data_IF_917688729968
#
_entry.id   IF_917688729968
#
_cell.length_a   1.000
_cell.length_b   1.000
_cell.length_c   1.000
_cell.angle_alpha   90.00
_cell.angle_beta   90.00
_cell.angle_gamma   90.00
#
_symmetry.space_group_name_H-M   'P 1'
#
loop_
_entity.id
_entity.type
_entity.pdbx_description
1 polymer ?
#
# COMPACT_ATOMS: atom_id res chain seq x y z
N UNK A 1 -9.24 -6.27 14.01
CA UNK A 1 -8.44 -5.92 12.58
C UNK A 1 -8.51 -6.37 11.39
N UNK A 2 -9.19 -6.11 10.22
CA UNK A 2 -9.17 -7.11 9.07
C UNK A 2 -7.72 -7.10 8.08
N UNK A 3 -7.19 -8.53 8.51
CA UNK A 3 -6.58 -8.72 7.60
C UNK A 3 -6.66 -8.85 6.16
N UNK A 4 -5.46 -8.47 5.52
CA UNK A 4 -5.62 -8.99 3.60
C UNK A 4 -6.00 -10.32 3.28
N UNK A 5 -7.01 -10.41 3.42
CA UNK A 5 -7.93 -11.81 2.99
C UNK A 5 -7.75 -12.14 1.65
N UNK A 6 -7.63 -10.73 0.68
CA UNK A 6 -7.37 -11.19 -1.18
C UNK A 6 -5.68 -11.65 -1.13
N UNK A 7 -5.19 -10.84 0.01
CA UNK A 7 -3.63 -11.24 -0.41
C UNK A 7 -3.39 -12.76 0.30
N UNK A 8 -3.64 -13.27 1.10
CA UNK A 8 -3.85 -14.77 1.74
C UNK A 8 -4.34 -15.40 1.13
N UNK A 9 -5.32 -15.03 0.04
CA UNK A 9 -5.99 -15.91 -1.15
C UNK A 9 -5.04 -16.17 -2.26
N UNK A 10 -4.88 -15.19 -3.15
CA UNK A 10 -3.68 -15.02 -3.63
C UNK A 10 -2.28 -15.96 -3.17
N UNK A 11 -2.04 -16.09 -2.28
CA UNK A 11 -1.08 -16.75 -1.67
C UNK A 11 -1.16 -18.45 -1.80
N UNK A 12 -2.12 -18.71 -1.46
CA UNK A 12 -2.64 -20.03 -1.45
C UNK A 12 -2.98 -20.19 -2.57
N UNK A 13 -3.37 -19.91 -3.91
CA UNK A 13 -4.22 -19.85 -5.31
C UNK A 13 -2.33 -19.98 -5.91
N UNK A 14 -1.53 -19.34 -5.52
CA UNK A 14 -0.24 -19.48 -5.67
C UNK A 14 0.31 -20.83 -5.85
N UNK A 15 0.15 -21.02 -4.42
CA UNK A 15 1.06 -22.86 -4.06
C UNK A 15 0.02 -23.52 -4.92
N UNK A 16 -1.63 -23.27 -5.08
CA UNK A 16 -2.41 -24.50 -5.77
C UNK A 16 -1.94 -24.05 -7.36
N UNK A 17 -1.69 -23.05 -7.96
CA UNK A 17 -1.58 -22.95 -9.11
C UNK A 17 0.34 -23.31 -9.56
N UNK A 18 1.35 -23.21 -8.86
CA UNK A 18 2.76 -24.32 -9.08
C UNK A 18 2.04 -25.54 -8.75
N UNK A 19 1.24 -26.11 -8.15
CA UNK A 19 1.35 -27.72 -8.05
C UNK A 19 0.31 -28.39 -9.87
N UNK A 20 -0.57 -27.45 -10.11
CA UNK A 20 -1.31 -27.30 -11.41
C UNK A 20 -0.49 -27.17 -12.63
N UNK A 21 0.72 -26.28 -12.40
CA UNK A 21 1.31 -26.34 -13.54
C UNK A 21 2.28 -27.23 -13.60
N UNK A 22 3.09 -27.19 -12.84
CA UNK A 22 3.78 -28.55 -12.15
C UNK A 22 3.47 -30.21 -13.12
N UNK A 23 1.86 -30.51 -12.46
CA UNK A 23 1.98 -31.90 -13.34
C UNK A 23 1.48 -31.53 -14.44
N UNK A 24 0.65 -30.50 -15.07
CA UNK A 24 0.23 -30.18 -16.59
C UNK A 24 1.57 -30.21 -17.49
N UNK A 25 2.31 -29.69 -17.20
CA UNK A 25 3.72 -29.39 -17.93
C UNK A 25 4.72 -30.94 -17.74
N UNK A 26 4.53 -31.92 -16.92
CA UNK A 26 5.16 -33.14 -16.75
C UNK A 26 4.91 -33.74 -18.16
N UNK A 27 3.66 -34.15 -18.63
CA UNK A 27 3.65 -34.92 -20.26
C UNK A 27 3.89 -33.53 -21.25
N UNK A 28 4.34 -32.56 -21.38
CA UNK A 28 4.84 -31.71 -22.13
C UNK A 28 6.73 -31.89 -22.96
N UNK A 29 7.02 -31.61 -23.82
CA UNK A 29 7.45 -31.29 -24.70
C UNK A 29 8.67 -30.67 -23.99
N UNK A 30 10.51 -30.52 -23.51
CA UNK A 30 10.90 -29.23 -23.32
C UNK A 30 11.07 -28.16 -23.60
N UNK A 31 10.88 -28.20 -24.98
CA UNK A 31 10.35 -26.84 -26.50
C UNK A 31 9.07 -26.08 -25.45
N UNK A 32 8.19 -26.94 -25.78
CA UNK A 32 6.88 -26.43 -24.67
C UNK A 32 6.70 -25.88 -23.59
N UNK A 33 7.76 -26.97 -22.65
CA UNK A 33 7.94 -26.30 -21.30
C UNK A 33 8.65 -25.07 -21.35
N UNK A 34 9.60 -24.89 -22.16
CA UNK A 34 10.35 -23.82 -21.79
C UNK A 34 9.89 -22.04 -22.66
N UNK A 35 8.88 -22.56 -23.96
CA UNK A 35 8.04 -21.65 -23.63
C UNK A 35 6.87 -21.18 -22.53
N UNK A 36 5.99 -21.97 -21.87
CA UNK A 36 5.10 -21.40 -20.65
C UNK A 36 5.82 -21.10 -19.99
N UNK A 37 7.17 -21.29 -19.34
CA UNK A 37 7.94 -20.88 -18.40
C UNK A 37 8.04 -19.25 -18.75
N UNK A 38 8.39 -18.91 -20.07
CA UNK A 38 8.88 -17.79 -20.23
C UNK A 38 7.77 -16.83 -20.30
N UNK A 39 6.44 -17.09 -20.83
CA UNK A 39 5.53 -16.79 -20.94
C UNK A 39 5.04 -16.17 -19.68
N UNK A 40 4.49 -17.74 -18.35
CA UNK A 40 4.53 -17.48 -17.00
C UNK A 40 5.18 -16.27 -16.22
N UNK A 41 6.74 -16.46 -16.94
CA UNK A 41 8.22 -15.25 -15.78
C UNK A 41 8.04 -14.30 -15.75
N UNK A 42 6.88 -13.36 -17.40
CA UNK A 42 7.04 -12.51 -17.79
C UNK A 42 5.62 -11.77 -17.25
N UNK A 43 4.35 -12.59 -17.37
CA UNK A 43 3.20 -12.77 -16.48
C UNK A 43 3.26 -12.33 -14.59
N UNK A 44 4.65 -13.26 -14.27
CA UNK A 44 4.38 -12.79 -13.05
C UNK A 44 5.62 -11.66 -12.38
N UNK A 45 6.02 -11.27 -13.48
CA UNK A 45 7.01 -9.99 -13.19
C UNK A 45 6.13 -8.91 -12.20
N UNK A 46 4.86 -8.52 -12.56
CA UNK A 46 4.08 -7.56 -11.87
C UNK A 46 4.16 -7.76 -10.39
N UNK A 47 3.86 -9.21 -9.97
CA UNK A 47 3.98 -10.04 -8.91
C UNK A 47 5.30 -9.56 -8.00
N UNK A 48 6.34 -10.49 -8.84
CA UNK A 48 7.48 -10.60 -8.03
C UNK A 48 7.99 -9.02 -7.97
N UNK A 49 7.56 -7.73 -8.39
CA UNK A 49 7.99 -6.71 -8.30
C UNK A 49 7.40 -6.01 -6.60
N UNK A 50 6.26 -6.59 -6.07
CA UNK A 50 5.78 -6.41 -4.43
C UNK A 50 6.95 -7.14 -3.76
N UNK A 51 7.55 -8.19 -3.38
CA UNK A 51 8.67 -8.03 -2.79
C UNK A 51 10.09 -7.43 -3.59
N UNK A 52 10.21 -6.92 -4.77
CA UNK A 52 11.23 -5.93 -4.89
C UNK A 52 11.02 -5.04 -3.84
N UNK A 53 10.35 -4.23 -3.54
CA UNK A 53 9.28 -3.15 -3.30
C UNK A 53 9.61 -3.15 -1.84
N UNK A 54 9.34 -4.45 -0.92
CA UNK A 54 9.77 -5.04 0.35
C UNK A 54 11.49 -5.09 0.60
N UNK A 55 11.75 -5.54 -0.52
CA UNK A 55 13.33 -5.44 -0.04
C UNK A 55 14.03 -4.18 -0.32
N UNK A 56 13.06 -3.02 -0.75
CA UNK A 56 13.69 -1.83 -1.06
C UNK A 56 15.14 -1.70 -2.37
N UNK A 57 14.48 -2.57 -2.81
CA UNK A 57 15.56 -2.65 -4.17
C UNK A 57 15.62 -1.22 -5.15
N UNK A 58 14.45 -1.06 -5.58
CA UNK A 58 14.07 0.23 -6.65
C UNK A 58 13.43 1.23 -5.59
N UNK A 59 13.88 2.96 -6.39
CA UNK A 59 13.20 4.24 -5.91
C UNK A 59 11.46 3.29 -5.85
N UNK A 60 11.13 4.75 -5.13
CA UNK A 60 9.54 4.70 -5.64
C UNK A 60 8.85 5.57 -6.31
N UNK A 61 7.97 4.99 -7.34
CA UNK A 61 7.50 5.63 -7.88
C UNK A 61 6.54 5.92 -8.05
N UNK A 62 5.75 7.28 -8.81
CA UNK A 62 4.02 7.74 -8.31
C UNK A 62 3.87 6.23 -8.91
N UNK A 63 3.99 6.10 -10.18
CA UNK A 63 3.15 5.00 -11.15
C UNK A 63 3.22 3.44 -10.30
N UNK A 64 3.88 3.31 -9.88
CA UNK A 64 4.00 1.76 -8.74
C UNK A 64 2.81 2.06 -7.35
N UNK A 65 2.88 2.91 -6.93
CA UNK A 65 1.56 2.97 -5.97
C UNK A 65 0.19 3.10 -6.46
N UNK A 66 0.01 3.91 -7.76
CA UNK A 66 -1.01 3.91 -8.38
C UNK A 66 -1.33 2.53 -9.05
N UNK A 67 -0.38 1.40 -9.22
CA UNK A 67 -0.85 0.12 -9.77
C UNK A 67 -1.10 -0.55 -8.72
N UNK A 68 -0.16 -0.55 -7.43
CA UNK A 68 -0.68 -1.41 -6.41
C UNK A 68 -1.79 -0.72 -5.76
N UNK A 69 -2.52 0.55 -5.81
CA UNK A 69 -4.01 0.71 -5.54
C UNK A 69 -4.95 0.25 -6.15
N UNK A 70 -4.74 -0.53 -7.32
CA UNK A 70 -5.81 -1.26 -7.95
C UNK A 70 -6.19 -2.34 -6.95
N UNK A 71 -7.40 -1.85 -6.60
CA UNK A 71 -7.80 -3.54 -6.36
C UNK A 71 -8.11 -5.15 -6.99
N UNK A 72 -7.85 -5.95 -6.21
CA UNK A 72 -7.32 -6.93 -7.12
C UNK A 72 -5.64 -7.51 -7.75
N UNK A 73 -5.33 -6.61 -7.39
CA UNK A 73 -3.27 -6.67 -7.93
C UNK A 73 -2.71 -7.56 -7.16
N UNK A 74 -3.16 -8.06 -5.97
CA UNK A 74 -2.71 -8.85 -4.97
C UNK A 74 -3.06 -10.55 -5.84
N UNK A 75 -3.88 -10.47 -7.14
CA UNK A 75 -4.04 -11.43 -7.68
C UNK A 75 -2.93 -11.95 -8.89
N UNK A 76 -1.58 -11.13 -8.88
CA UNK A 76 -0.88 -11.03 -9.86
C UNK A 76 0.45 -11.90 -9.25
N UNK A 77 0.27 -12.24 -7.97
CA UNK A 77 1.30 -13.45 -7.14
C UNK A 77 0.75 -14.86 -7.81
N UNK A 78 0.10 -15.10 -7.93
CA UNK A 78 -0.61 -16.34 -8.72
C UNK A 78 0.29 -16.70 -9.56
N UNK A 79 0.94 -15.69 -10.58
CA UNK A 79 1.68 -15.97 -12.05
C UNK A 79 3.05 -16.47 -11.53
N UNK A 80 3.17 -16.12 -10.12
CA UNK A 80 4.74 -16.33 -9.73
C UNK A 80 4.68 -18.28 -9.34
N UNK A 81 3.42 -18.15 -8.84
CA UNK A 81 3.32 -20.03 -8.74
C UNK A 81 3.00 -20.60 -9.91
N UNK A 82 2.65 -20.70 -10.74
CA UNK A 82 2.70 -20.68 -11.96
C UNK A 82 4.23 -21.04 -12.92
N UNK A 83 4.95 -20.13 -12.66
CA UNK A 83 6.21 -19.78 -13.12
C UNK A 83 6.87 -20.92 -12.38
N UNK A 84 6.68 -20.59 -11.12
CA UNK A 84 7.61 -21.77 -10.40
C UNK A 84 7.11 -23.35 -10.24
N UNK A 85 6.03 -23.36 -10.40
CA UNK A 85 5.48 -24.56 -10.96
C UNK A 85 6.24 -24.94 -11.85
N UNK A 86 6.45 -24.47 -13.36
CA UNK A 86 6.64 -24.73 -14.61
C UNK A 86 8.37 -24.85 -14.61
N UNK A 87 9.02 -24.09 -13.54
CA UNK A 87 10.47 -24.26 -13.27
C UNK A 87 10.59 -25.25 -12.77
N UNK A 88 10.07 -25.55 -11.59
CA UNK A 88 10.28 -27.43 -10.91
C UNK A 88 10.11 -28.42 -11.95
N UNK A 89 9.66 -27.83 -13.01
CA UNK A 89 10.00 -29.45 -14.41
C UNK A 89 11.44 -29.32 -14.32
N UNK A 90 12.00 -28.35 -14.44
CA UNK A 90 13.52 -28.80 -15.35
C UNK A 90 14.55 -29.15 -14.21
N UNK A 91 13.71 -28.98 -12.81
CA UNK A 91 14.97 -29.40 -11.74
C UNK A 91 14.73 -31.20 -11.36
N UNK A 92 15.22 -31.68 -10.95
CA UNK A 92 15.64 -33.30 -10.23
C UNK A 92 14.66 -33.18 -8.86
N UNK A 93 14.24 -34.13 -8.23
CA UNK A 93 12.75 -34.40 -7.60
C UNK A 93 13.17 -34.05 -6.25
N UNK A 94 14.46 -34.06 -6.05
CA UNK A 94 15.10 -33.76 -4.45
C UNK A 94 14.93 -32.00 -4.62
N UNK A 95 15.54 -31.19 -5.62
CA UNK A 95 15.79 -29.69 -5.64
C UNK A 95 13.80 -28.90 -5.69
N UNK A 96 12.93 -29.91 -5.78
CA UNK A 96 11.64 -29.54 -5.37
C UNK A 96 11.09 -28.55 -4.75
N UNK A 97 11.93 -28.40 -3.10
CA UNK A 97 11.74 -28.02 -2.14
C UNK A 97 12.11 -26.09 -2.37
N UNK A 98 13.26 -26.10 -3.34
CA UNK A 98 13.76 -24.73 -3.91
C UNK A 98 12.38 -23.65 -4.44
N UNK A 99 11.94 -23.73 -5.45
CA UNK A 99 11.02 -23.34 -6.03
C UNK A 99 9.57 -23.09 -4.97
N UNK A 100 9.87 -23.77 -4.32
CA UNK A 100 8.45 -24.02 -3.19
C UNK A 100 8.50 -23.03 -2.11
N UNK A 101 9.73 -23.11 -1.42
CA UNK A 101 10.14 -21.34 -1.08
C UNK A 101 10.39 -20.43 -1.22
N UNK A 102 11.16 -20.16 -2.65
CA UNK A 102 10.83 -19.35 -3.13
C UNK A 102 9.28 -18.49 -3.30
N UNK A 103 8.37 -19.40 -3.27
CA UNK A 103 6.71 -19.20 -3.45
C UNK A 103 6.19 -18.71 -2.26
N UNK A 104 6.80 -19.75 -1.41
CA UNK A 104 6.15 -19.14 0.17
C UNK A 104 6.99 -17.55 0.30
N UNK A 105 8.12 -17.47 0.20
CA UNK A 105 9.11 -16.08 0.29
C UNK A 105 8.19 -14.98 -0.34
N UNK A 106 8.24 -15.21 -1.79
CA UNK A 106 7.64 -14.05 -2.58
C UNK A 106 6.38 -13.89 -2.55
N UNK A 107 5.39 -15.16 -2.08
CA UNK A 107 3.58 -15.08 -2.01
C UNK A 107 2.68 -14.16 -0.71
N UNK A 108 4.30 -14.59 0.76
CA UNK A 108 3.99 -14.85 2.10
C UNK A 108 3.97 -13.22 2.30
N UNK A 109 5.25 -12.91 2.39
CA UNK A 109 6.37 -11.60 2.68
C UNK A 109 5.03 -10.46 2.27
N UNK A 110 5.06 -10.02 1.50
CA UNK A 110 3.97 -9.30 0.83
C UNK A 110 2.62 -8.47 1.80
N UNK A 111 2.40 -9.97 2.54
CA UNK A 111 0.91 -9.51 3.28
C UNK A 111 0.94 -10.47 4.30
N UNK A 112 1.90 -10.28 5.29
CA UNK A 112 2.07 -11.00 6.92
C UNK A 112 2.31 -10.07 7.87
N UNK A 113 2.19 -8.88 7.32
CA UNK A 113 2.75 -7.55 8.59
C UNK A 113 1.48 -7.47 9.02
N UNK A 114 0.09 -7.54 8.37
CA UNK A 114 -0.59 -6.87 9.44
C UNK A 114 -1.02 -8.20 10.68
N UNK A 115 -0.69 -9.60 10.21
CA UNK A 115 -0.67 -10.82 11.18
C UNK A 115 0.10 -10.88 12.41
N UNK A 116 1.37 -10.01 11.97
CA UNK A 116 2.79 -9.80 13.28
C UNK A 116 2.53 -9.42 14.07
N UNK A 117 1.94 -7.63 13.64
CA UNK A 117 1.48 -6.42 13.99
C UNK A 117 0.03 -5.95 13.99
N UNK A 118 -0.36 -7.27 14.32
CA UNK A 118 -1.65 -6.30 14.76
C UNK A 118 -2.19 -5.08 15.66
N UNK A 119 -3.18 -4.29 14.83
CA UNK A 119 -3.45 -3.08 15.90
C UNK A 119 -5.22 -3.58 17.10
N UNK A 120 -4.90 -3.65 18.32
CA UNK A 120 -6.11 -4.32 18.54
C UNK A 120 -7.90 -3.20 18.52
N UNK A 121 -8.84 -3.59 18.12
CA UNK A 121 -9.69 -2.78 17.92
C UNK A 121 -9.87 -1.80 19.04
N UNK A 122 -9.94 -1.94 20.34
CA UNK A 122 -10.08 -0.89 20.88
C UNK A 122 -8.92 -0.24 21.55
N UNK A 123 -8.21 -0.34 20.74
CA UNK A 123 -7.19 0.89 20.64
C UNK A 123 -7.27 2.10 19.90
N UNK A 124 -8.26 2.44 19.10
CA UNK A 124 -8.82 3.30 18.09
C UNK A 124 -10.07 4.30 18.71
N UNK A 125 -9.49 5.27 19.13
CA UNK A 125 -10.17 6.35 20.10
C UNK A 125 -11.21 7.25 19.12
N UNK A 126 -10.96 7.25 17.91
CA UNK A 126 -11.69 8.23 17.22
C UNK A 126 -11.97 9.29 17.50
N UNK A 127 -10.67 10.00 17.76
CA UNK A 127 -10.82 10.94 18.58
C UNK A 127 -10.63 12.36 16.87
N UNK A 128 -11.34 13.30 17.26
CA UNK A 128 -11.43 14.89 16.52
C UNK A 128 -10.98 16.63 17.25
N UNK A 129 -10.20 16.96 16.38
CA UNK A 129 -10.04 18.27 16.55
C UNK A 129 -10.67 19.12 15.74
N UNK A 130 -12.59 19.64 15.77
CA UNK A 130 -13.11 19.85 14.85
C UNK A 130 -13.20 18.90 13.29
N UNK A 131 -12.44 19.30 12.28
CA UNK A 131 -12.20 18.37 10.95
C UNK A 131 -11.25 17.53 10.93
N UNK A 132 -10.35 17.63 12.20
CA UNK A 132 -9.14 16.74 12.13
C UNK A 132 -9.42 15.17 12.48
N UNK A 133 -8.79 14.46 12.09
CA UNK A 133 -8.42 13.20 13.08
C UNK A 133 -7.51 13.23 13.38
N UNK A 134 -7.22 12.31 14.96
CA UNK A 134 -6.48 12.29 15.57
C UNK A 134 -5.88 10.86 15.66
N UNK A 135 -4.60 10.64 15.38
CA UNK A 135 -4.38 9.58 15.61
C UNK A 135 -4.54 8.34 17.00
N UNK A 136 -4.47 7.25 17.00
CA UNK A 136 -4.83 6.89 17.99
C UNK A 136 -3.53 5.94 18.83
N UNK A 137 -2.63 5.70 17.60
CA UNK A 137 -1.20 4.77 17.75
C UNK A 137 -0.36 5.45 16.76
N UNK A 138 1.11 5.62 16.91
CA UNK A 138 1.83 6.01 16.39
C UNK A 138 1.99 5.29 14.72
N UNK A 139 1.23 4.33 14.44
CA UNK A 139 1.11 3.72 12.92
C UNK A 139 0.35 4.03 12.19
N UNK A 140 -0.63 4.68 12.94
CA UNK A 140 -2.46 4.89 12.08
C UNK A 140 -2.43 6.41 11.78
N UNK A 141 -0.66 7.40 11.72
CA UNK A 141 -1.36 8.94 11.28
C UNK A 141 -1.41 8.46 9.60
N UNK A 142 -1.33 7.84 8.58
CA UNK A 142 -2.11 7.43 7.75
C UNK A 142 -3.29 7.34 7.38
N UNK A 143 -3.84 6.86 8.30
CA UNK A 143 -5.32 6.53 8.15
C UNK A 143 -6.18 7.69 8.91
N UNK A 144 -5.58 8.48 9.89
CA UNK A 144 -5.77 9.80 10.53
C UNK A 144 -5.73 11.06 9.51
N UNK A 145 -5.20 10.95 8.83
CA UNK A 145 -4.97 11.92 8.02
C UNK A 145 -5.84 11.41 6.47
N UNK A 146 -5.70 10.50 5.83
CA UNK A 146 -6.63 10.01 4.96
C UNK A 146 -8.17 10.48 5.42
N UNK A 147 -8.96 10.06 7.01
CA UNK A 147 -10.22 10.71 7.09
C UNK A 147 -10.08 12.34 7.68
N UNK A 148 -8.91 12.26 7.57
CA UNK A 148 -9.45 14.05 7.93
C UNK A 148 -9.35 15.27 6.42
N UNK A 149 -8.88 14.28 5.85
CA UNK A 149 -9.02 14.42 4.02
C UNK A 149 -10.39 14.23 3.73
N UNK A 150 -10.78 12.96 3.57
CA UNK A 150 -11.91 12.36 3.26
C UNK A 150 -13.27 13.55 3.65
N UNK A 151 -12.89 13.56 5.12
CA UNK A 151 -13.98 14.44 5.95
C UNK A 151 -14.27 16.16 5.42
N UNK A 152 -13.13 16.40 5.03
CA UNK A 152 -13.14 17.89 4.49
C UNK A 152 -13.78 17.85 3.02
N UNK A 153 -13.58 16.69 2.35
CA UNK A 153 -14.67 16.56 1.51
C UNK A 153 -15.87 16.57 1.51
N UNK A 154 -16.64 16.04 2.77
CA UNK A 154 -17.68 16.14 3.09
C UNK A 154 -18.03 14.78 3.28
N UNK A 155 -17.63 13.78 3.70
CA UNK A 155 -18.03 12.42 4.18
C UNK A 155 -17.26 12.21 5.82
N UNK A 156 -18.20 11.67 6.03
CA UNK A 156 -18.29 11.26 7.51
C UNK A 156 -17.06 9.54 7.50
N UNK A 157 -16.09 9.45 7.96
CA UNK A 157 -15.24 8.13 8.39
C UNK A 157 -14.69 8.58 9.30
N UNK A 158 -14.36 7.31 10.13
CA UNK A 158 -13.54 7.41 11.52
C UNK A 158 -11.89 7.02 10.89
N UNK A 159 -11.25 6.87 11.96
CA UNK A 159 -9.57 6.62 11.86
C UNK A 159 -9.87 5.26 11.89
N UNK A 160 -10.84 4.32 12.58
CA UNK A 160 -10.91 3.28 12.64
C UNK A 160 -11.31 2.14 11.24
N UNK A 161 -11.90 2.90 10.87
CA UNK A 161 -12.81 2.70 9.56
C UNK A 161 -11.58 2.53 8.85
N UNK A 162 -10.78 3.50 8.08
CA UNK A 162 -9.89 4.02 7.29
C UNK A 162 -8.61 2.70 7.74
N UNK A 163 -8.20 2.33 8.61
CA UNK A 163 -7.22 1.93 9.17
C UNK A 163 -7.81 0.44 8.93
N UNK A 164 -8.78 -0.28 9.16
CA UNK A 164 -9.34 -1.51 9.17
C UNK A 164 -9.43 -1.75 7.66
N UNK A 165 -9.95 -0.77 6.79
CA UNK A 165 -9.73 -1.09 5.50
C UNK A 165 -8.32 -1.43 4.85
N UNK A 166 -7.39 -0.40 5.28
CA UNK A 166 -6.05 -0.33 5.09
C UNK A 166 -5.25 -0.77 5.36
N UNK A 167 -5.52 -1.99 5.70
CA UNK A 167 -5.23 -3.40 6.86
C UNK A 167 -3.85 -2.52 7.38
N UNK A 168 -3.62 -1.68 8.17
CA UNK A 168 -3.21 -0.82 9.01
C UNK A 168 -2.84 -1.73 10.24
N UNK A 169 -1.31 -1.68 10.54
CA UNK A 169 -0.69 -2.87 11.57
C UNK A 169 0.46 -2.25 12.23
N UNK A 170 1.01 -2.24 13.21
CA UNK A 170 2.08 -2.03 14.44
C UNK A 170 3.34 -0.62 13.63
N UNK A 171 3.42 -1.19 12.29
CA UNK A 171 4.58 -1.10 11.32
C UNK A 171 3.99 -0.09 10.28
N UNK A 172 2.98 0.80 10.44
CA UNK A 172 2.18 1.70 9.70
C UNK A 172 1.32 1.37 8.92
N UNK A 173 0.73 1.82 7.59
CA UNK A 173 0.01 1.72 7.08
C UNK A 173 0.52 2.10 5.35
N UNK A 174 0.12 1.16 4.50
CA UNK A 174 0.12 1.20 3.35
C UNK A 174 -0.40 2.30 2.39
N UNK A 175 0.06 3.19 2.15
CA UNK A 175 -0.37 3.94 1.28
C UNK A 175 -1.38 3.80 0.24
N UNK A 176 -1.16 2.63 -0.62
CA UNK A 176 -2.12 2.07 -1.57
C UNK A 176 -3.77 1.60 -1.13
N UNK A 177 -3.14 1.23 -0.02
CA UNK A 177 -4.45 0.49 0.89
C UNK A 177 -5.36 1.83 1.25
N UNK A 178 -4.73 2.78 1.99
CA UNK A 178 -5.22 4.06 2.24
C UNK A 178 -5.97 4.53 0.85
N UNK A 179 -5.42 4.96 -0.11
CA UNK A 179 -5.99 5.46 -1.26
C UNK A 179 -6.94 3.95 -2.27
N UNK A 180 -7.07 2.85 -1.94
CA UNK A 180 -8.41 1.88 -1.98
C UNK A 180 -9.33 2.18 -0.79
N UNK A 181 -9.04 2.67 0.37
CA UNK A 181 -10.08 2.59 1.00
C UNK A 181 -10.74 4.16 0.64
N UNK A 182 -9.99 5.72 -0.31
CA UNK A 182 -11.09 6.27 -0.03
C UNK A 182 -11.50 6.20 -1.48
N UNK A 183 -11.15 5.54 -2.56
CA UNK A 183 -11.89 4.92 -4.20
C UNK A 183 -12.89 4.20 -3.53
N UNK A 184 -12.68 3.32 -2.81
CA UNK A 184 -14.24 2.34 -2.16
C UNK A 184 -15.47 3.58 -2.04
N UNK A 185 -15.12 4.84 -1.84
CA UNK A 185 -16.33 5.35 -1.71
C UNK A 185 -16.55 6.66 -2.65
N UNK A 186 -16.43 6.69 -3.53
CA UNK A 186 -16.51 7.43 -4.89
C UNK A 186 -15.25 8.40 -4.29
N UNK A 187 -14.04 8.68 -4.34
CA UNK A 187 -13.08 9.57 -4.95
C UNK A 187 -12.40 9.10 -5.73
N UNK A 188 -11.95 10.31 -6.57
CA UNK A 188 -10.89 9.88 -7.45
C UNK A 188 -9.56 10.16 -6.01
N UNK A 189 -8.21 9.46 -6.70
CA UNK A 189 -6.93 9.29 -6.13
C UNK A 189 -5.97 9.45 -6.78
N UNK A 190 -4.62 10.42 -7.04
CA UNK A 190 -3.66 9.98 -7.47
C UNK A 190 -2.46 10.25 -6.90
N UNK A 191 -1.19 9.75 -7.02
CA UNK A 191 -0.07 9.95 -6.40
C UNK A 191 0.42 10.78 -7.21
N UNK A 192 1.58 11.52 -6.48
CA UNK A 192 2.44 12.80 -6.67
C UNK A 192 3.42 12.80 -5.74
N UNK A 193 4.84 12.47 -6.45
CA UNK A 193 6.22 12.52 -6.13
C UNK A 193 6.43 13.44 -6.74
N UNK A 194 7.70 14.26 -5.97
CA UNK A 194 8.59 15.18 -6.28
C UNK A 194 9.57 15.56 -5.16
N UNK A 195 10.29 16.98 -5.33
CA UNK A 195 11.28 17.28 -4.15
C UNK A 195 10.51 18.34 -2.99
N UNK A 196 10.15 17.57 -1.88
CA UNK A 196 9.91 18.65 -0.83
C UNK A 196 8.36 18.76 -0.89
N UNK A 197 7.89 19.78 -0.59
CA UNK A 197 6.58 20.85 -0.34
C UNK A 197 6.32 21.36 -1.76
N UNK A 198 5.45 21.57 -2.62
CA UNK A 198 4.91 22.33 -3.47
C UNK A 198 4.19 23.35 -3.09
N UNK A 199 3.81 24.08 -2.86
CA UNK A 199 2.59 25.08 -2.30
C UNK A 199 1.92 25.28 -3.97
N UNK A 200 1.81 24.60 -4.84
CA UNK A 200 1.10 25.01 -6.30
C UNK A 200 0.61 23.10 -6.51
N UNK A 201 0.49 22.20 -5.38
CA UNK A 201 0.26 20.48 -4.95
C UNK A 201 -1.38 21.09 -5.41
N UNK A 202 -1.34 20.18 -5.57
CA UNK A 202 -3.17 20.37 -5.90
C UNK A 202 -3.59 19.42 -4.61
N UNK A 203 -4.46 20.61 -3.61
CA UNK A 203 -5.61 20.02 -2.51
C UNK A 203 -6.87 19.67 -2.47
N UNK A 204 -7.42 18.93 -1.71
CA UNK A 204 -6.57 18.18 -0.31
C UNK A 204 -5.52 17.14 -0.71
N UNK A 205 -4.94 16.85 0.14
CA UNK A 205 -3.80 15.66 -0.19
C UNK A 205 -3.37 15.31 1.60
N UNK A 206 -3.03 14.04 1.33
CA UNK A 206 -2.14 13.41 2.24
C UNK A 206 -0.81 13.58 2.31
N UNK A 207 0.15 14.09 2.94
CA UNK A 207 1.49 14.55 2.61
C UNK A 207 2.39 13.85 3.74
N UNK A 208 3.60 13.37 2.91
CA UNK A 208 4.48 12.37 3.37
C UNK A 208 5.25 13.43 3.79
N UNK A 209 5.59 13.16 5.49
CA UNK A 209 7.04 14.04 6.02
C UNK A 209 7.90 12.97 7.07
N UNK A 210 9.07 13.92 7.44
CA UNK A 210 9.74 12.71 8.15
C UNK A 210 9.48 13.42 9.72
N UNK A 211 9.17 12.92 10.98
CA UNK A 211 9.67 13.10 12.32
C UNK A 211 11.12 12.65 12.90
N UNK A 212 11.98 13.62 12.76
CA UNK A 212 13.54 13.15 12.50
C UNK A 212 13.50 12.31 11.88
N UNK A 213 14.43 10.85 11.89
CA UNK A 213 14.11 9.64 11.19
C UNK A 213 12.87 8.46 10.87
N UNK A 214 11.82 8.75 11.30
CA UNK A 214 10.51 8.42 11.28
C UNK A 214 9.74 8.76 10.04
N UNK A 215 9.33 8.06 9.01
CA UNK A 215 8.23 8.36 8.55
C UNK A 215 6.92 8.96 8.96
N UNK A 216 6.11 9.96 8.96
CA UNK A 216 4.81 10.26 9.07
C UNK A 216 4.24 11.02 8.00
N UNK A 217 2.63 10.81 7.89
CA UNK A 217 1.68 11.73 7.28
C UNK A 217 0.91 12.68 8.21
N UNK A 218 0.62 13.64 7.31
CA UNK A 218 -0.40 14.98 7.42
C UNK A 218 -1.26 15.18 6.37
N UNK A 219 -2.49 15.73 6.74
CA UNK A 219 -3.24 15.84 5.70
C UNK A 219 -3.38 17.53 5.54
N UNK A 220 -3.01 18.68 4.07
CA UNK A 220 -2.80 19.61 3.73
C UNK A 220 -4.19 19.91 3.38
N UNK A 221 -5.41 20.44 4.07
CA UNK A 221 -6.41 20.13 3.47
C UNK A 221 -7.31 21.49 2.39
N UNK A 222 -6.23 22.58 2.74
CA UNK A 222 -6.37 24.01 1.73
C UNK A 222 -5.75 24.70 2.37
N UNK A 223 -6.27 26.35 2.08
CA UNK A 223 -5.98 27.41 2.32
C UNK A 223 -7.17 28.32 3.18
N UNK A 224 -6.30 29.04 3.94
CA UNK A 224 -7.57 30.09 4.51
C UNK A 224 -6.33 31.47 4.44
N UNK A 225 -6.51 32.45 3.67
CA UNK A 225 -5.83 33.46 2.98
C UNK A 225 -4.62 32.84 2.96
N UNK A 226 -3.77 33.18 3.01
CA UNK A 226 -2.18 33.08 3.06
C UNK A 226 -1.99 31.88 4.16
N UNK A 227 -2.45 30.99 5.04
CA UNK A 227 -1.98 30.18 5.69
C UNK A 227 -2.43 28.72 5.07
N UNK A 228 -1.90 27.66 5.09
CA UNK A 228 -2.26 26.41 5.02
C UNK A 228 -2.80 25.98 5.75
N UNK A 229 -4.07 25.03 6.17
CA UNK A 229 -5.29 24.69 6.89
C UNK A 229 -4.48 22.79 6.70
N UNK A 230 -3.70 22.28 7.91
CA UNK A 230 -2.82 21.38 7.97
C UNK A 230 -3.80 20.76 9.27
N UNK A 231 -3.95 19.36 9.10
CA UNK A 231 -4.42 18.15 9.99
C UNK A 231 -3.35 17.82 10.36
N UNK A 232 -2.46 18.07 11.25
CA UNK A 232 -1.42 17.49 12.28
C UNK A 232 -2.16 15.60 13.23
N UNK A 233 -1.61 14.61 13.07
CA UNK A 233 -2.55 13.73 13.78
C UNK A 233 -2.40 13.55 15.18
N UNK A 234 -1.01 14.58 15.36
CA UNK A 234 -0.50 14.09 16.14
C UNK A 234 -1.24 15.76 17.10
N UNK A 235 -1.91 16.46 16.42
CA UNK A 235 -1.93 17.95 17.01
C UNK A 235 -3.08 18.37 16.95
N UNK A 236 -3.74 18.22 15.99
CA UNK A 236 -5.03 18.93 15.38
C UNK A 236 -4.98 20.21 13.93
N UNK A 237 -5.74 20.77 14.38
CA UNK A 237 -5.70 21.80 13.21
C UNK A 237 -4.60 22.70 13.86
N UNK A 238 -4.03 22.77 12.48
CA UNK A 238 -3.00 24.17 12.67
C UNK A 238 -2.78 25.19 11.18
N UNK A 239 -2.92 26.13 11.50
CA UNK A 239 -2.91 27.39 10.73
C UNK A 239 -1.21 27.25 10.32
N UNK A 240 -0.91 27.29 9.16
CA UNK A 240 1.10 28.03 9.13
C UNK A 240 0.80 28.42 7.79
N UNK A 241 1.87 29.31 7.87
CA UNK A 241 2.70 30.01 6.30
C UNK A 241 2.79 28.55 6.18
N UNK A 242 3.87 29.52 4.48
CA UNK A 242 4.39 28.44 3.80
C UNK A 242 5.88 28.20 4.97
N UNK A 243 6.30 29.31 4.94
CA UNK A 243 7.48 29.34 5.74
C UNK A 243 7.82 28.63 7.02
N UNK A 244 6.48 28.87 8.10
CA UNK A 244 6.14 27.74 9.10
C UNK A 244 6.55 26.43 8.82
N UNK A 245 5.59 26.25 7.69
CA UNK A 245 5.09 24.58 7.36
C UNK A 245 6.51 24.19 6.78
N UNK A 246 7.62 24.91 6.06
CA UNK A 246 8.98 24.04 5.75
C UNK A 246 9.57 24.41 6.58
N UNK A 247 9.69 25.40 7.75
CA UNK A 247 10.26 24.97 9.31
C UNK A 247 10.21 24.10 10.00
N UNK A 248 8.90 23.42 10.18
CA UNK A 248 8.46 22.61 10.89
C UNK A 248 8.93 21.17 10.36
N UNK A 249 8.57 20.82 9.09
CA UNK A 249 8.18 19.82 8.61
C UNK A 249 9.19 19.43 7.41
N UNK A 250 10.14 18.31 7.60
CA UNK A 250 10.94 17.81 6.34
C UNK A 250 10.58 17.19 5.58
N UNK A 251 9.91 17.38 4.40
CA UNK A 251 8.90 16.50 3.46
C UNK A 251 9.16 15.73 2.51
N UNK A 252 8.70 14.58 2.09
CA UNK A 252 9.57 13.71 1.58
C UNK A 252 9.06 14.17 0.22
N UNK A 253 8.30 14.84 -0.04
CA UNK A 253 7.93 14.65 -1.69
C UNK A 253 6.59 14.02 -1.90
N UNK A 254 6.17 13.12 -0.82
CA UNK A 254 5.03 12.03 -1.27
C UNK A 254 3.77 13.15 -1.05
N UNK A 255 2.68 12.67 -2.18
CA UNK A 255 1.47 13.36 -2.25
C UNK A 255 0.50 11.91 -2.47
N UNK A 256 -0.30 12.40 -1.41
CA UNK A 256 -1.43 11.21 -2.07
C UNK A 256 -3.22 12.27 -1.86
N UNK A 257 -3.45 12.56 -3.26
CA UNK A 257 -4.17 13.92 -3.56
C UNK A 257 -5.78 12.77 -3.59
N UNK A 258 -6.71 13.22 -3.12
CA UNK A 258 -7.59 13.07 -2.79
C UNK A 258 -9.04 13.98 -3.37
N UNK A 259 -9.40 13.71 -4.45
CA UNK A 259 -10.78 14.38 -5.07
C UNK A 259 -12.54 14.02 -5.12
N UNK A 260 -13.07 14.60 -4.74
CA UNK A 260 -14.59 14.11 -5.20
C UNK A 260 -14.58 13.99 -6.60
N UNK A 261 -15.20 13.42 -7.23
CA UNK A 261 -15.81 12.97 -8.58
C UNK A 261 -16.88 13.84 -8.76
N UNK A 262 -16.26 14.62 -9.60
CA UNK A 262 -17.34 15.85 -10.04
C UNK A 262 -18.75 15.44 -10.63
#
# INVERSE_FOLDING_TARGET
MNPNWLGVTSALLSFAAFFVAYRFALNKSLKTRAAYLLVATILALPGLSFAAYYAHIFPEPSWYYQFRSIAGSELLIVFIGLAGGLAATFLPRLLLVVPLLGIAAFSIVPFIKPFIGSIAEDTFKDKWDGEICLQSTPSTCGAASTASVIRSLGTQVTEREIAREAHSYAGGTEAWYLARSARARGYDVEFEFGSGFNPNVRLPAMVGVRLGSIGHFIAILGMEGDLFVVGEPLSGRLLMSYEDLLKRYDFTGFHMLIKKDG
#
